data_IF_170374696300
#
_entry.id   IF_170374696300
#
_cell.length_a   1.000
_cell.length_b   1.000
_cell.length_c   1.000
_cell.angle_alpha   90.00
_cell.angle_beta   90.00
_cell.angle_gamma   90.00
#
_symmetry.space_group_name_H-M   'P 1'
#
loop_
_entity.id
_entity.type
_entity.pdbx_description
1 polymer ?
#
# COMPACT_ATOMS: atom_id res chain seq x y z
N UNK A 1 9.22 -2.97 -9.87
CA UNK A 1 9.78 -4.86 -10.64
C UNK A 1 10.99 -4.74 -11.09
N UNK A 2 11.85 -5.64 -10.42
CA UNK A 2 13.57 -5.49 -11.27
C UNK A 2 13.57 -6.28 -12.25
N UNK A 3 14.57 -6.25 -13.01
CA UNK A 3 15.00 -7.26 -13.91
C UNK A 3 14.49 -7.10 -15.16
N UNK A 4 13.46 -6.06 -16.11
CA UNK A 4 12.67 -5.64 -16.88
C UNK A 4 13.34 -5.01 -18.16
N UNK A 5 14.59 -5.04 -17.66
CA UNK A 5 15.58 -4.03 -18.16
C UNK A 5 14.55 -2.36 -19.35
N UNK A 6 14.93 -2.86 -20.52
CA UNK A 6 14.22 -1.81 -21.69
C UNK A 6 12.44 -1.24 -21.07
N UNK A 7 11.89 -2.91 -20.67
CA UNK A 7 10.66 -2.80 -21.05
C UNK A 7 10.42 -2.17 -19.84
N UNK A 8 11.07 -1.69 -18.71
CA UNK A 8 10.23 -1.73 -17.28
C UNK A 8 9.68 -0.58 -17.56
N UNK A 9 9.24 0.60 -17.64
CA UNK A 9 8.45 1.28 -17.49
C UNK A 9 7.31 1.17 -18.17
N UNK A 10 7.05 0.44 -19.48
CA UNK A 10 5.75 -0.40 -20.02
C UNK A 10 5.09 -1.42 -19.51
N UNK A 11 6.21 -2.42 -19.15
CA UNK A 11 5.04 -3.20 -18.29
C UNK A 11 4.58 -2.50 -16.82
N UNK A 12 5.17 -1.83 -15.91
CA UNK A 12 5.32 -0.67 -14.81
C UNK A 12 3.69 -0.15 -15.24
N UNK A 13 3.33 0.40 -16.20
CA UNK A 13 2.26 1.21 -16.95
C UNK A 13 1.40 0.06 -17.04
N UNK A 14 1.72 -1.31 -17.41
CA UNK A 14 0.82 -2.40 -18.08
C UNK A 14 -0.02 -2.56 -16.95
N UNK A 15 0.82 -3.25 -15.67
CA UNK A 15 0.05 -3.21 -14.38
C UNK A 15 -0.53 -1.88 -13.93
N UNK A 16 -0.48 -1.32 -13.66
CA UNK A 16 -1.44 -0.17 -13.47
C UNK A 16 -2.77 -0.14 -14.01
N UNK A 17 -2.42 -0.26 -15.08
CA UNK A 17 -3.50 -0.19 -16.12
C UNK A 17 -4.89 -1.58 -15.73
N UNK A 18 -3.97 -2.74 -14.99
CA UNK A 18 -4.73 -3.98 -14.88
C UNK A 18 -5.45 -3.47 -13.53
N UNK A 19 -4.66 -3.17 -12.63
CA UNK A 19 -4.92 -2.43 -11.15
C UNK A 19 -6.21 -1.67 -11.12
N UNK A 20 -6.22 -0.75 -12.19
CA UNK A 20 -7.18 0.29 -12.83
C UNK A 20 -8.67 -0.63 -13.04
N UNK A 21 -8.53 -1.80 -13.85
CA UNK A 21 -9.71 -2.29 -13.82
C UNK A 21 -10.51 -3.54 -13.58
N UNK A 22 -9.72 -3.58 -11.89
CA UNK A 22 -10.10 -4.46 -10.67
C UNK A 22 -10.96 -3.56 -9.67
N UNK A 23 -11.75 -4.43 -8.96
CA UNK A 23 -12.95 -3.42 -8.16
C UNK A 23 -11.93 -3.44 -6.86
N UNK A 24 -11.18 -2.94 -7.19
CA UNK A 24 -10.04 -2.33 -6.27
C UNK A 24 -10.49 -0.46 -5.13
N UNK A 25 -10.51 -0.72 -4.12
CA UNK A 25 -10.81 0.69 -3.43
C UNK A 25 -9.90 1.75 -3.94
N UNK A 26 -8.48 1.25 -3.71
CA UNK A 26 -6.99 1.73 -3.90
C UNK A 26 -5.77 1.82 -4.63
N UNK A 27 -4.83 2.19 -5.36
CA UNK A 27 -3.36 1.51 -5.39
C UNK A 27 -2.78 2.49 -4.90
N UNK A 28 -1.76 1.79 -4.10
CA UNK A 28 -0.43 2.46 -3.51
C UNK A 28 0.49 1.72 -4.61
N UNK A 29 1.32 2.89 -4.51
CA UNK A 29 2.58 3.04 -5.96
C UNK A 29 3.92 3.69 -4.45
N UNK A 30 4.60 2.71 -4.51
CA UNK A 30 6.07 3.20 -3.55
C UNK A 30 6.80 3.04 -4.35
N UNK A 31 7.90 4.57 -4.13
CA UNK A 31 9.34 4.56 -4.63
C UNK A 31 9.12 5.30 -6.53
N UNK A 32 10.00 6.15 -6.59
CA UNK A 32 10.21 6.61 -7.96
C UNK A 32 9.80 5.75 -9.06
N UNK A 33 10.90 4.39 -8.82
CA UNK A 33 10.94 3.31 -9.95
C UNK A 33 9.60 2.92 -10.44
N UNK A 34 8.63 3.07 -9.48
CA UNK A 34 7.37 2.16 -9.56
C UNK A 34 6.43 3.75 -10.03
N UNK A 35 6.75 4.68 -10.16
CA UNK A 35 6.03 5.91 -10.83
C UNK A 35 5.12 5.73 -12.04
N UNK A 36 5.76 5.30 -12.94
CA UNK A 36 4.87 4.62 -13.79
C UNK A 36 3.58 3.73 -14.15
N UNK A 37 3.50 2.67 -13.00
CA UNK A 37 2.31 1.77 -12.12
C UNK A 37 1.12 3.09 -12.08
N UNK A 38 1.59 3.89 -11.54
CA UNK A 38 0.68 5.39 -11.11
C UNK A 38 0.21 5.90 -12.28
N UNK A 39 1.03 6.44 -13.47
CA UNK A 39 0.74 6.68 -14.76
C UNK A 39 -0.56 5.99 -15.83
N UNK A 40 0.15 4.37 -15.78
CA UNK A 40 -0.75 3.55 -15.86
C UNK A 40 -2.21 3.71 -15.18
N UNK A 41 -2.17 3.39 -14.48
CA UNK A 41 -3.38 3.39 -13.42
C UNK A 41 -4.60 4.51 -13.25
N UNK A 42 -3.84 5.41 -13.11
CA UNK A 42 -4.67 6.76 -13.93
C UNK A 42 -4.92 7.21 -15.61
N UNK A 43 -4.17 6.30 -16.34
CA UNK A 43 -4.71 6.24 -17.45
C UNK A 43 -5.90 5.40 -18.01
N UNK A 44 -5.72 4.30 -17.27
CA UNK A 44 -6.79 3.03 -17.43
C UNK A 44 -8.37 3.22 -16.67
N UNK A 45 -8.22 4.35 -15.34
CA UNK A 45 -9.70 4.79 -14.63
C UNK A 45 -8.57 6.05 -14.26
N UNK A 46 -9.27 7.34 -14.69
CA UNK A 46 -9.14 8.67 -14.02
C UNK A 46 -9.57 8.56 -12.72
N UNK A 47 -10.60 8.15 -12.18
CA UNK A 47 -11.06 8.16 -11.07
C UNK A 47 -10.63 7.36 -10.07
N UNK A 48 -10.16 5.81 -10.56
CA UNK A 48 -9.20 5.47 -9.43
C UNK A 48 -8.51 5.78 -8.74
N UNK A 49 -8.37 5.79 -7.17
CA UNK A 49 -7.63 6.30 -6.10
C UNK A 49 -6.37 5.79 -6.37
N UNK A 50 -5.22 6.44 -6.81
CA UNK A 50 -4.36 6.20 -6.56
C UNK A 50 -2.78 7.25 -5.78
N UNK A 51 -2.54 5.96 -4.85
CA UNK A 51 -1.81 7.45 -3.84
C UNK A 51 -0.04 7.20 -3.89
N UNK A 52 0.73 7.95 -4.46
CA UNK A 52 2.22 7.41 -4.44
C UNK A 52 2.87 7.86 -3.19
N UNK A 53 3.85 7.39 -2.73
CA UNK A 53 4.29 7.52 -1.71
C UNK A 53 5.83 7.08 -2.21
N UNK A 54 7.18 8.01 -1.30
CA UNK A 54 8.43 8.07 -1.91
C UNK A 54 9.48 6.16 -1.27
N UNK A 55 8.49 5.87 -0.20
CA UNK A 55 8.85 4.79 0.77
C UNK A 55 8.13 4.12 1.38
N UNK A 56 8.69 2.69 2.08
CA UNK A 56 7.37 2.29 2.78
C UNK A 56 7.21 2.50 4.04
N UNK A 57 8.42 3.87 4.50
CA UNK A 57 7.50 4.54 5.83
C UNK A 57 6.24 5.14 5.77
N UNK A 58 6.47 6.19 4.51
CA UNK A 58 5.56 7.11 4.50
C UNK A 58 4.28 6.33 3.81
N UNK A 59 4.05 4.95 3.25
CA UNK A 59 3.17 3.65 2.82
C UNK A 59 2.40 3.55 3.90
N UNK A 60 3.27 2.97 4.71
CA UNK A 60 2.96 2.75 6.46
C UNK A 60 2.12 3.95 7.18
N UNK A 61 2.51 4.68 7.00
CA UNK A 61 1.89 6.03 7.78
C UNK A 61 0.58 6.56 6.99
N UNK A 62 0.58 6.46 5.55
CA UNK A 62 -0.50 6.85 4.82
C UNK A 62 -1.68 5.84 5.10
N UNK A 63 -1.31 4.33 5.01
CA UNK A 63 -2.50 2.85 5.39
C UNK A 63 -2.66 3.47 6.92
N UNK A 64 -1.78 3.48 7.83
CA UNK A 64 -2.68 3.68 9.76
C UNK A 64 -3.95 4.71 9.57
N UNK A 65 -3.50 5.88 8.76
CA UNK A 65 -4.94 6.87 8.68
C UNK A 65 -6.01 6.83 7.44
N UNK A 66 -5.49 5.47 6.39
CA UNK A 66 -6.53 5.14 5.73
C UNK A 66 -7.49 4.56 6.18
N UNK A 67 -9.17 4.62 6.18
CA UNK A 67 -10.43 5.06 6.27
C UNK A 67 -10.93 3.59 5.83
N UNK A 68 -10.36 2.94 4.95
CA UNK A 68 -10.70 1.34 4.36
C UNK A 68 -10.43 0.34 5.64
N UNK A 69 -10.97 -0.24 5.75
CA UNK A 69 -10.55 -1.82 5.77
C UNK A 69 -11.19 -2.68 5.02
N UNK A 70 -10.23 -3.95 5.36
CA UNK A 70 -10.51 -5.40 4.30
C UNK A 70 -9.23 -5.92 4.25
N UNK A 71 -8.82 -6.60 2.77
CA UNK A 71 -7.93 -7.52 2.40
C UNK A 71 -6.77 -6.25 1.47
N UNK A 72 -5.72 -6.53 1.92
CA UNK A 72 -4.53 -5.88 1.09
C UNK A 72 -3.69 -6.88 0.40
N UNK A 73 -3.35 -6.54 -0.58
CA UNK A 73 -2.51 -7.32 -1.60
C UNK A 73 -1.25 -6.24 -1.94
N UNK A 74 -0.13 -6.98 -0.86
CA UNK A 74 1.59 -6.41 -1.02
C UNK A 74 2.39 -7.38 -1.77
N UNK A 75 3.05 -6.19 -2.84
CA UNK A 75 3.46 -6.88 -3.69
C UNK A 75 5.09 -6.03 -4.00
N UNK A 76 6.13 -6.21 -3.85
CA UNK A 76 7.17 -5.60 -4.42
C UNK A 76 8.19 -6.95 -4.54
N UNK A 77 9.55 -6.38 -5.48
CA UNK A 77 10.80 -7.02 -5.40
C UNK A 77 11.37 -6.57 -3.84
N UNK A 78 12.72 -7.72 -3.58
CA UNK A 78 13.22 -7.80 -2.19
C UNK A 78 13.69 -6.18 -1.85
N UNK A 79 14.29 -5.69 -2.45
CA UNK A 79 15.10 -4.25 -2.17
C UNK A 79 14.21 -2.97 -2.25
N UNK A 80 12.96 -3.17 -2.36
CA UNK A 80 12.03 -2.18 -2.26
C UNK A 80 11.21 -2.48 -0.59
N UNK A 81 11.68 -3.73 0.17
CA UNK A 81 11.31 -3.91 1.62
C UNK A 81 9.79 -3.36 2.06
N UNK A 82 8.90 -4.16 1.14
CA UNK A 82 7.60 -3.73 1.77
C UNK A 82 7.06 -4.68 2.28
N UNK A 83 7.94 -5.30 3.33
CA UNK A 83 7.31 -5.97 4.47
C UNK A 83 7.50 -5.81 5.74
N UNK A 84 8.10 -4.07 5.65
CA UNK A 84 8.10 -3.38 6.25
C UNK A 84 6.98 -2.23 6.44
N UNK A 85 6.16 -2.29 5.89
CA UNK A 85 4.79 -2.16 5.83
C UNK A 85 3.78 -2.92 6.61
N UNK A 86 4.08 -4.37 6.20
CA UNK A 86 3.60 -4.74 6.91
C UNK A 86 3.78 -5.42 8.49
N UNK A 87 4.98 -5.18 8.37
CA UNK A 87 5.49 -5.07 9.98
C UNK A 87 5.17 -3.88 11.07
N UNK A 88 5.08 -2.97 10.23
CA UNK A 88 4.81 -1.36 10.98
C UNK A 88 3.20 -1.46 11.62
N UNK A 89 2.39 -2.23 10.05
CA UNK A 89 0.72 -2.41 10.55
C UNK A 89 0.08 -3.00 11.83
N UNK A 90 0.77 -4.14 11.37
CA UNK A 90 1.06 -5.37 12.88
C UNK A 90 1.42 -4.82 14.34
N UNK A 91 2.60 -3.90 14.32
CA UNK A 91 2.80 -3.19 15.80
C UNK A 91 1.82 -2.84 15.76
N UNK A 92 1.51 -1.80 15.03
CA UNK A 92 0.27 -1.07 15.52
C UNK A 92 -1.16 -1.59 15.92
N UNK A 93 -1.67 -2.75 14.96
CA UNK A 93 -2.61 -3.04 15.94
C UNK A 93 -2.77 -4.30 17.05
N UNK A 94 -1.20 -4.93 17.67
CA UNK A 94 -0.94 -4.93 18.32
C UNK A 94 -1.21 -3.97 19.54
N UNK A 95 -0.76 -3.19 19.68
CA UNK A 95 -1.05 -1.22 20.50
C UNK A 95 -2.23 -1.30 21.02
N UNK A 96 -2.85 -1.01 19.82
CA UNK A 96 -4.26 -0.93 19.86
C UNK A 96 -5.22 -1.88 20.56
N UNK A 97 -4.76 -3.00 20.12
CA UNK A 97 -5.45 -4.25 21.40
C UNK A 97 -5.28 -4.24 22.37
N UNK A 98 -4.11 -3.75 22.92
CA UNK A 98 -3.46 -3.83 24.15
C UNK A 98 -4.16 -2.24 24.86
N UNK A 99 -4.35 -1.50 24.33
CA UNK A 99 -5.02 -0.60 24.85
C UNK A 99 -6.35 -0.64 25.49
N UNK A 100 -7.08 -1.30 24.63
CA UNK A 100 -8.75 -1.63 24.60
C UNK A 100 -8.82 -2.37 25.61
N UNK A 101 -7.56 -3.75 25.79
CA UNK A 101 -7.91 -4.51 26.93
C UNK A 101 -7.59 -3.91 28.49
N UNK A 102 -6.19 -3.15 28.52
CA UNK A 102 -6.52 -2.22 29.72
C UNK A 102 -7.39 -1.29 30.28
N UNK A 103 -8.53 -0.69 29.04
CA UNK A 103 -9.68 -0.19 29.31
C UNK A 103 -10.91 -0.50 29.80
N UNK A 104 -10.90 -1.81 29.40
CA UNK A 104 -11.94 -2.49 29.92
C UNK A 104 -12.09 -2.94 31.28
N UNK A 105 -10.38 -2.97 31.94
CA UNK A 105 -10.21 -3.75 33.07
C UNK A 105 -10.45 -2.37 34.17
N UNK A 106 -10.14 -1.33 34.08
CA UNK A 106 -10.35 -0.29 34.63
C UNK A 106 -11.80 0.17 34.67
N UNK A 107 -12.34 -0.11 33.66
CA UNK A 107 -14.72 -0.11 33.98
C UNK A 107 -14.83 -0.80 34.57
N UNK A 108 -14.11 -2.14 35.06
CA UNK A 108 -14.89 -2.92 35.99
C UNK A 108 -14.68 -3.23 37.72
N UNK A 109 -13.81 -2.06 37.63
CA UNK A 109 -13.47 -1.80 39.14
C UNK A 109 -13.74 -0.81 40.23
#
# INVERSE_FOLDING_TARGET
MRELGAESNALHRAVGRAAAKLPLAALFVVGDAAAPIAEGARAGNASFEVVDVPDADEAAERLRRWPGGGWMLVKASRGVALERVIDALAAATATANAGAKASDASEQA
#
